data_IF_057055976207
#
_entry.id   IF_057055976207
#
_cell.length_a   1.000
_cell.length_b   1.000
_cell.length_c   1.000
_cell.angle_alpha   90.00
_cell.angle_beta   90.00
_cell.angle_gamma   90.00
#
_symmetry.space_group_name_H-M   'P 1'
#
loop_
_entity.id
_entity.type
_entity.pdbx_description
1 polymer ?
#
# COMPACT_ATOMS: atom_id res chain seq x y z
N UNK A 1 15.26 32.15 -18.65
CA UNK A 1 13.89 31.31 -17.71
C UNK A 1 13.08 32.47 -18.54
N UNK A 2 12.11 31.56 -19.03
CA UNK A 2 10.92 31.56 -20.69
C UNK A 2 10.01 33.10 -20.07
N UNK A 3 9.58 33.05 -18.55
CA UNK A 3 8.49 33.92 -17.82
C UNK A 3 9.62 35.21 -18.57
N UNK A 4 10.90 35.59 -18.19
CA UNK A 4 11.94 36.38 -18.50
C UNK A 4 12.04 37.73 -19.76
N UNK A 5 11.54 36.38 -20.85
CA UNK A 5 11.85 36.77 -22.32
C UNK A 5 10.84 36.94 -22.98
N UNK A 6 9.22 36.52 -22.39
CA UNK A 6 8.01 37.00 -22.58
C UNK A 6 7.19 37.63 -22.20
N UNK A 7 7.30 38.39 -20.19
CA UNK A 7 6.28 38.96 -19.84
C UNK A 7 6.72 40.05 -19.14
N UNK A 8 6.55 41.36 -19.35
CA UNK A 8 7.02 42.54 -18.51
C UNK A 8 7.31 42.42 -17.30
N UNK A 9 8.03 43.08 -15.96
CA UNK A 9 8.23 42.45 -14.56
C UNK A 9 7.05 43.25 -14.11
N UNK A 10 6.00 43.86 -14.27
CA UNK A 10 4.84 44.12 -13.68
C UNK A 10 3.68 43.04 -14.22
N UNK A 11 4.16 42.45 -14.93
CA UNK A 11 3.14 40.96 -15.30
C UNK A 11 3.87 39.95 -14.71
N UNK A 12 4.56 39.87 -13.95
CA UNK A 12 4.59 38.50 -13.02
C UNK A 12 3.74 38.36 -11.84
N UNK A 13 3.36 36.74 -11.75
CA UNK A 13 2.56 36.23 -11.15
C UNK A 13 3.41 36.64 -9.40
N UNK A 14 2.69 36.82 -8.75
CA UNK A 14 2.75 37.04 -7.54
C UNK A 14 3.72 36.29 -6.59
N UNK A 15 3.68 35.04 -7.17
CA UNK A 15 5.03 33.65 -6.68
C UNK A 15 6.62 33.93 -7.37
N UNK A 16 6.24 35.14 -8.33
CA UNK A 16 7.65 35.00 -8.88
C UNK A 16 8.59 35.92 -8.20
N UNK A 17 7.67 36.97 -6.99
CA UNK A 17 8.43 38.04 -6.18
C UNK A 17 9.10 37.20 -4.54
N UNK A 18 8.27 35.78 -4.68
CA UNK A 18 8.24 34.91 -3.58
C UNK A 18 10.10 34.90 -3.21
N UNK A 19 10.88 34.82 -2.22
CA UNK A 19 11.92 34.52 -1.90
C UNK A 19 12.44 32.96 -2.61
N UNK A 20 13.49 32.81 -2.87
CA UNK A 20 13.66 31.22 -3.15
C UNK A 20 13.51 30.35 -2.28
N UNK A 21 13.09 29.28 -2.41
CA UNK A 21 13.46 28.14 -1.06
C UNK A 21 14.48 28.10 -0.67
N UNK A 22 15.04 28.07 0.29
CA UNK A 22 16.46 27.32 0.77
C UNK A 22 16.64 25.90 0.50
N UNK A 23 18.08 25.88 0.21
CA UNK A 23 18.81 24.26 -0.21
C UNK A 23 18.51 23.45 0.90
N UNK A 24 18.31 22.29 0.40
CA UNK A 24 18.22 20.96 1.89
C UNK A 24 19.11 20.06 0.76
N UNK A 25 19.92 19.32 2.14
CA UNK A 25 20.09 17.96 1.69
C UNK A 25 19.81 17.14 1.28
N UNK A 26 20.32 16.14 0.03
CA UNK A 26 19.99 15.37 -0.85
C UNK A 26 18.66 14.19 0.02
N UNK A 27 19.21 14.18 0.94
CA UNK A 27 18.80 13.13 1.66
C UNK A 27 17.24 14.10 2.86
N UNK A 28 17.03 15.40 2.80
CA UNK A 28 15.86 15.63 2.97
C UNK A 28 14.63 15.15 3.16
N UNK A 29 13.97 14.88 4.07
CA UNK A 29 12.28 14.34 4.41
C UNK A 29 11.61 15.73 4.95
N UNK A 30 10.71 16.03 4.01
CA UNK A 30 9.60 16.49 5.13
C UNK A 30 8.86 15.78 5.93
N UNK A 31 8.55 16.57 7.19
CA UNK A 31 7.66 15.58 7.99
C UNK A 31 8.37 14.12 8.56
N UNK A 32 9.56 14.07 8.49
CA UNK A 32 10.03 12.31 9.16
C UNK A 32 9.76 11.81 10.07
N UNK A 33 9.61 13.06 11.03
CA UNK A 33 8.77 12.08 12.81
C UNK A 33 7.39 11.53 12.13
N UNK A 34 6.93 12.78 12.01
CA UNK A 34 5.32 11.68 11.35
C UNK A 34 5.34 10.97 10.78
N UNK A 35 6.49 10.65 9.59
CA UNK A 35 6.52 9.37 8.72
C UNK A 35 6.93 8.26 9.59
N UNK A 36 7.55 8.70 10.11
CA UNK A 36 8.10 7.22 11.76
C UNK A 36 6.85 7.34 12.11
N UNK A 37 5.99 7.98 12.85
CA UNK A 37 5.40 7.36 13.49
C UNK A 37 3.66 6.72 12.88
N UNK A 38 3.68 7.64 11.79
CA UNK A 38 2.69 6.86 10.46
C UNK A 38 2.98 5.40 10.19
N UNK A 39 4.11 5.52 10.08
CA UNK A 39 4.49 4.06 9.81
C UNK A 39 4.40 2.85 11.21
N UNK A 40 4.44 3.10 11.80
CA UNK A 40 4.42 2.38 13.23
C UNK A 40 3.31 1.92 13.60
N UNK A 41 2.48 2.99 13.73
CA UNK A 41 0.69 2.79 13.54
C UNK A 41 0.76 2.36 12.66
N UNK A 42 0.74 2.09 11.43
CA UNK A 42 0.50 1.35 9.79
C UNK A 42 0.55 -0.30 10.13
N UNK A 43 1.98 -0.47 10.39
CA UNK A 43 2.42 -1.57 10.97
C UNK A 43 1.53 -2.21 11.67
N UNK A 44 1.61 -1.94 12.84
CA UNK A 44 0.69 -2.74 14.11
C UNK A 44 -0.63 -2.80 13.53
N UNK A 45 -1.54 -1.96 12.81
CA UNK A 45 -2.54 -2.05 12.42
C UNK A 45 -2.83 -3.27 11.23
N UNK A 46 -1.70 -3.63 10.44
CA UNK A 46 -1.79 -4.37 9.41
C UNK A 46 -1.60 -5.68 10.30
N UNK A 47 -0.97 -6.17 11.25
CA UNK A 47 -0.30 -7.10 12.00
C UNK A 47 -2.04 -7.46 13.09
N UNK A 48 -2.87 -6.41 13.27
CA UNK A 48 -3.99 -6.89 14.12
C UNK A 48 -5.32 -6.87 13.25
N UNK A 49 -5.09 -6.74 11.74
CA UNK A 49 -6.14 -6.96 10.83
C UNK A 49 -6.57 -8.17 10.53
N UNK A 50 -7.77 -8.56 11.08
CA UNK A 50 -7.85 -9.75 10.74
C UNK A 50 -7.98 -10.55 9.00
N UNK A 51 -8.71 -9.84 8.04
CA UNK A 51 -8.31 -9.89 6.73
C UNK A 51 -6.88 -10.77 6.30
N UNK A 52 -5.71 -9.57 6.98
CA UNK A 52 -4.29 -9.88 6.72
C UNK A 52 -3.46 -11.43 7.03
N UNK A 53 -4.23 -11.77 8.28
CA UNK A 53 -4.20 -12.68 9.58
C UNK A 53 -4.89 -13.49 8.78
N UNK A 54 -5.95 -13.55 8.23
CA UNK A 54 -6.77 -14.85 7.11
C UNK A 54 -5.85 -15.35 5.83
N UNK A 55 -5.69 -14.01 5.31
CA UNK A 55 -5.03 -14.54 3.70
C UNK A 55 -3.74 -15.02 4.58
N UNK A 56 -3.00 -14.87 5.39
CA UNK A 56 -1.77 -15.38 5.75
C UNK A 56 -1.64 -16.85 5.92
N UNK A 57 -3.11 -17.28 6.91
CA UNK A 57 -3.34 -18.62 6.99
C UNK A 57 -3.67 -18.94 5.70
N UNK A 58 -4.23 -18.35 4.96
CA UNK A 58 -4.95 -19.25 3.85
C UNK A 58 -3.86 -19.72 2.47
N UNK A 59 -2.84 -18.85 2.58
CA UNK A 59 -2.55 -18.88 1.19
C UNK A 59 -1.60 -19.70 0.56
N UNK A 60 -1.59 -21.13 1.63
CA UNK A 60 -1.03 -22.52 0.65
C UNK A 60 -1.63 -23.15 0.64
N UNK A 61 -3.45 -22.71 0.40
CA UNK A 61 -4.60 -23.15 0.08
C UNK A 61 -5.22 -22.49 -1.45
N UNK A 62 -4.56 -21.36 -1.39
CA UNK A 62 -4.66 -20.39 -2.64
C UNK A 62 -4.14 -20.96 -3.87
N UNK A 63 -5.03 -21.14 -5.06
CA UNK A 63 -4.22 -21.49 -6.07
C UNK A 63 -3.53 -20.43 -6.83
N UNK A 64 -1.98 -20.76 -7.64
CA UNK A 64 -1.55 -20.19 -8.02
C UNK A 64 -1.78 -18.96 -8.85
N UNK A 65 -2.04 -19.11 -9.60
CA UNK A 65 -3.02 -18.22 -10.68
C UNK A 65 -3.99 -17.33 -9.76
N UNK A 66 -4.51 -17.88 -9.03
CA UNK A 66 -5.56 -16.47 -8.08
C UNK A 66 -4.49 -16.08 -7.05
N UNK A 67 -3.94 -16.11 -6.52
CA UNK A 67 -2.55 -15.53 -6.15
C UNK A 67 -1.90 -14.75 -6.68
N UNK A 68 -1.54 -14.67 -7.85
CA UNK A 68 -1.17 -13.87 -8.50
C UNK A 68 -1.81 -13.00 -9.02
N UNK A 69 -3.05 -13.19 -9.58
CA UNK A 69 -4.21 -12.24 -10.45
C UNK A 69 -4.47 -11.25 -9.02
N UNK A 70 -4.41 -11.92 -7.48
CA UNK A 70 -4.75 -10.72 -6.32
C UNK A 70 -3.72 -9.92 -5.76
N UNK A 71 -2.07 -10.92 -6.26
CA UNK A 71 -1.10 -10.04 -6.06
C UNK A 71 -0.88 -10.20 -4.58
N UNK A 72 -1.19 -11.19 -4.02
CA UNK A 72 -1.06 -11.99 -2.87
C UNK A 72 0.11 -11.91 -2.44
N UNK A 73 1.37 -12.07 -3.24
CA UNK A 73 2.85 -11.55 -2.50
C UNK A 73 2.81 -10.29 -1.87
N UNK A 74 2.53 -9.17 -2.92
CA UNK A 74 2.64 -7.96 -2.58
C UNK A 74 1.72 -7.44 -0.92
N UNK A 75 0.51 -8.34 -1.31
CA UNK A 75 -0.60 -8.23 0.16
C UNK A 75 0.49 -8.53 1.18
N UNK A 76 0.72 -9.90 1.52
CA UNK A 76 1.24 -10.77 2.51
C UNK A 76 3.26 -10.06 2.91
N UNK A 77 3.62 -9.38 1.54
CA UNK A 77 4.85 -8.77 1.90
C UNK A 77 4.71 -7.52 2.92
N UNK A 78 3.60 -6.70 2.57
CA UNK A 78 3.38 -5.36 3.37
C UNK A 78 3.69 -5.05 4.59
N UNK A 79 3.51 -6.11 5.50
CA UNK A 79 3.72 -5.63 6.65
C UNK A 79 5.39 -5.74 6.64
N UNK A 80 5.90 -6.92 6.67
CA UNK A 80 7.58 -6.99 6.70
C UNK A 80 8.28 -6.65 5.94
N UNK A 81 7.77 -5.29 4.91
CA UNK A 81 8.18 -4.72 3.90
C UNK A 81 8.33 -3.41 4.42
N UNK A 82 7.00 -3.09 5.47
CA UNK A 82 7.36 -1.95 6.39
C UNK A 82 8.34 -1.88 7.49
N UNK A 83 7.96 -2.68 8.16
CA UNK A 83 8.94 -3.62 9.11
C UNK A 83 10.74 -3.12 8.56
N UNK A 84 10.98 -3.80 7.63
CA UNK A 84 12.32 -3.74 7.36
C UNK A 84 12.59 -1.86 6.76
N UNK A 85 11.49 -1.30 6.25
CA UNK A 85 12.10 0.18 6.62
C UNK A 85 11.81 1.01 7.54
N UNK A 86 11.02 0.33 8.54
CA UNK A 86 11.43 0.87 10.02
C UNK A 86 12.56 0.86 10.49
N UNK A 87 13.18 -0.73 10.12
CA UNK A 87 14.59 -0.73 10.96
C UNK A 87 15.81 0.01 10.33
N UNK A 88 15.35 0.00 9.33
CA UNK A 88 16.78 0.88 7.89
C UNK A 88 16.36 2.31 7.79
N UNK A 89 15.61 3.04 8.48
CA UNK A 89 14.92 3.86 8.65
C UNK A 89 14.55 4.53 7.19
N UNK A 90 14.17 4.09 6.37
CA UNK A 90 13.64 4.48 4.96
C UNK A 90 12.36 4.82 5.20
N UNK A 91 13.09 6.81 5.39
CA UNK A 91 11.81 7.45 5.38
C UNK A 91 10.69 7.34 3.87
N UNK A 92 11.25 6.88 2.72
CA UNK A 92 10.81 6.77 1.36
C UNK A 92 9.59 5.72 1.28
N UNK A 93 9.98 4.59 1.93
CA UNK A 93 8.83 3.59 2.20
C UNK A 93 8.14 3.19 3.33
N UNK A 94 9.01 3.83 4.13
CA UNK A 94 7.70 4.20 5.30
C UNK A 94 6.45 5.29 4.63
N UNK A 95 7.08 6.23 4.20
CA UNK A 95 5.75 7.59 3.44
C UNK A 95 4.89 6.50 3.02
N UNK A 96 5.09 6.11 1.84
CA UNK A 96 4.31 4.76 1.16
C UNK A 96 3.12 4.59 1.62
N UNK A 97 3.34 3.97 3.06
CA UNK A 97 2.50 3.16 4.00
C UNK A 97 1.46 4.30 4.70
N UNK A 98 1.53 5.93 4.50
CA UNK A 98 1.22 6.99 5.36
C UNK A 98 -0.33 6.88 5.52
N UNK A 99 -0.94 6.13 4.04
CA UNK A 99 -2.61 5.63 4.47
C UNK A 99 -2.85 4.42 3.94
N UNK A 100 -2.46 3.81 6.04
CA UNK A 100 -2.47 2.29 6.32
C UNK A 100 -4.35 2.20 5.76
N UNK A 101 -4.97 3.07 5.77
CA UNK A 101 -6.78 2.65 5.33
C UNK A 101 -6.99 2.23 3.99
N UNK A 102 -6.05 2.20 3.08
CA UNK A 102 -5.81 2.44 1.90
C UNK A 102 -5.26 0.63 1.45
N UNK A 103 -4.57 0.46 2.40
CA UNK A 103 -4.11 -0.96 2.54
C UNK A 103 -4.70 -2.25 2.96
N UNK A 104 -5.47 -1.80 4.24
CA UNK A 104 -6.48 -2.35 5.25
C UNK A 104 -7.87 -2.42 4.48
N UNK A 105 -7.98 -1.55 3.47
CA UNK A 105 -9.56 -1.74 2.48
C UNK A 105 -8.65 -2.96 0.91
N UNK A 106 -7.82 -2.86 0.88
CA UNK A 106 -6.92 -4.23 -0.04
C UNK A 106 -6.75 -5.08 0.54
N UNK A 107 -6.80 -5.76 1.79
CA UNK A 107 -6.69 -6.95 2.53
C UNK A 107 -8.04 -7.22 2.74
N UNK A 108 -8.53 -6.59 2.63
CA UNK A 108 -10.55 -6.93 3.08
C UNK A 108 -11.05 -7.16 1.67
N UNK A 109 -10.93 -6.33 0.25
CA UNK A 109 -10.79 -6.71 -0.62
C UNK A 109 -10.47 -8.48 -0.95
N UNK A 110 -9.59 -8.48 -0.69
CA UNK A 110 -8.68 -9.94 -1.70
C UNK A 110 -8.87 -10.78 -0.29
N UNK A 111 -8.97 -11.02 1.08
CA UNK A 111 -9.63 -12.03 1.80
C UNK A 111 -11.30 -12.42 1.46
N UNK A 112 -12.37 -11.15 0.87
CA UNK A 112 -13.39 -11.74 0.31
C UNK A 112 -13.35 -12.21 -1.33
N UNK A 113 -12.29 -12.02 -1.83
CA UNK A 113 -12.16 -13.19 -2.98
C UNK A 113 -11.63 -13.89 -3.00
N UNK A 114 -10.24 -14.26 -2.01
CA UNK A 114 -10.04 -15.59 -1.42
C UNK A 114 -11.08 -16.38 -1.21
N UNK A 115 -11.86 -15.98 0.36
CA UNK A 115 -13.10 -16.42 0.67
C UNK A 115 -13.72 -17.08 -0.58
N UNK A 116 -14.27 -16.48 -1.24
CA UNK A 116 -15.12 -16.88 -2.58
C UNK A 116 -14.24 -18.26 -3.48
N UNK A 117 -12.79 -18.05 -3.59
CA UNK A 117 -12.26 -19.18 -4.48
C UNK A 117 -12.13 -20.66 -3.67
N UNK A 118 -12.27 -20.32 -2.09
CA UNK A 118 -12.17 -20.92 -1.22
C UNK A 118 -13.33 -21.76 -1.00
N UNK A 119 -14.27 -21.23 -1.01
CA UNK A 119 -15.99 -21.81 -1.13
C UNK A 119 -16.08 -23.00 -1.70
N UNK A 120 -16.27 -24.00 -0.72
CA UNK A 120 -16.28 -25.42 -1.50
C UNK A 120 -17.61 -25.47 -2.45
N UNK A 121 -17.31 -26.19 -3.47
CA UNK A 121 -18.05 -26.54 -4.70
C UNK A 121 -19.46 -27.40 -4.31
N UNK A 122 -20.30 -27.01 -3.79
CA UNK A 122 -21.48 -27.58 -4.24
C UNK A 122 -21.60 -28.40 -5.24
N UNK A 123 -21.12 -29.90 -5.18
CA UNK A 123 -21.20 -30.81 -5.38
C UNK A 123 -22.67 -31.20 -5.93
N UNK A 124 -23.21 -30.81 -7.13
CA UNK A 124 -24.30 -31.65 -7.64
C UNK A 124 -24.11 -33.16 -8.04
N UNK A 125 -23.62 -33.86 -6.79
CA UNK A 125 -23.80 -35.20 -7.16
C UNK A 125 -25.43 -35.72 -6.83
N UNK A 126 -25.97 -36.33 -7.92
CA UNK A 126 -27.50 -36.63 -7.91
C UNK A 126 -27.58 -36.68 -9.73
N UNK A 127 -27.89 -37.71 -10.26
CA UNK A 127 -27.60 -39.00 -9.79
C UNK A 127 -27.24 -39.53 -11.26
N UNK A 128 -26.65 -40.69 -10.52
CA UNK A 128 -26.40 -41.68 -12.14
C UNK A 128 -26.24 -42.89 -10.98
N UNK A 129 -27.32 -43.31 -10.41
CA UNK A 129 -27.56 -44.58 -9.86
C UNK A 129 -28.25 -45.79 -11.29
N UNK A 130 -27.31 -46.49 -11.22
CA UNK A 130 -27.85 -47.84 -12.16
C UNK A 130 -29.33 -48.11 -12.07
N UNK A 131 -30.39 -48.14 -12.81
CA UNK A 131 -30.21 -49.70 -13.50
C UNK A 131 -30.93 -49.62 -14.87
#
# INVERSE_FOLDING_TARGET
MKIKEEYDVDDYPEIYHRDTPPEVPDDYMANADSIRAGAKKALALYLEDENYLYLWESKDRIPQKAAEKLSLKSILGCASCLEYAIISDDLLAMRRHGNAAGYLSCFAFCAERVREILKPVEECQGMVMSM
#
